data_IF_558075648856
#
_entry.id   IF_558075648856
#
_cell.length_a   1.000
_cell.length_b   1.000
_cell.length_c   1.000
_cell.angle_alpha   90.00
_cell.angle_beta   90.00
_cell.angle_gamma   90.00
#
_symmetry.space_group_name_H-M   'P 1'
#
loop_
_entity.id
_entity.type
_entity.pdbx_description
1 polymer ?
#
# COMPACT_ATOMS: atom_id res chain seq x y z
N UNK A 1 7.45 16.69 -29.21
CA UNK A 1 7.21 16.01 -28.99
C UNK A 1 6.61 16.01 -27.47
N UNK A 2 5.21 15.22 -27.14
CA UNK A 2 4.86 15.27 -25.78
C UNK A 2 5.33 14.62 -24.74
N UNK A 3 6.01 15.35 -23.91
CA UNK A 3 6.40 14.72 -22.68
C UNK A 3 5.03 13.93 -21.63
N UNK A 4 4.98 12.52 -21.99
CA UNK A 4 4.02 11.60 -21.41
C UNK A 4 5.22 11.34 -19.77
N UNK A 5 4.77 12.70 -19.34
CA UNK A 5 4.76 11.74 -17.72
C UNK A 5 3.80 11.67 -17.41
N UNK A 6 4.16 10.13 -16.76
CA UNK A 6 2.98 9.16 -16.42
C UNK A 6 3.52 8.74 -15.45
N UNK A 7 3.58 9.57 -14.33
CA UNK A 7 4.36 9.21 -12.69
C UNK A 7 3.77 10.36 -12.25
N UNK A 8 3.48 9.87 -10.84
CA UNK A 8 3.14 10.64 -9.76
C UNK A 8 4.41 11.47 -9.13
N UNK A 9 4.35 12.60 -9.26
CA UNK A 9 4.85 13.78 -8.96
C UNK A 9 4.08 13.97 -7.44
N UNK A 10 5.12 13.54 -6.45
CA UNK A 10 4.74 13.91 -4.47
C UNK A 10 5.56 14.98 -4.18
N UNK A 11 5.18 15.66 -3.61
CA UNK A 11 6.23 17.00 -3.51
C UNK A 11 6.49 16.68 -1.78
N UNK A 12 6.02 15.56 -1.25
CA UNK A 12 6.53 14.97 0.17
C UNK A 12 5.94 13.48 0.67
N UNK A 13 6.73 13.10 1.70
CA UNK A 13 6.11 12.04 2.19
C UNK A 13 4.33 11.64 2.71
N UNK A 14 4.04 13.27 2.96
CA UNK A 14 2.72 13.07 3.43
C UNK A 14 1.49 12.93 2.34
N UNK A 15 1.90 13.39 1.24
CA UNK A 15 1.64 13.33 0.02
C UNK A 15 1.19 11.42 -0.52
N UNK A 16 2.79 11.33 -0.38
CA UNK A 16 2.63 9.84 -0.82
C UNK A 16 1.83 8.85 0.06
N UNK A 17 1.67 9.06 1.52
CA UNK A 17 0.80 8.55 2.87
C UNK A 17 -0.45 9.02 1.97
N UNK A 18 -1.25 9.85 1.96
CA UNK A 18 -2.14 9.99 1.65
C UNK A 18 -2.63 8.95 0.22
N UNK A 19 -2.09 9.17 -0.50
CA UNK A 19 -2.33 8.42 -1.64
C UNK A 19 -2.67 6.83 -1.52
N UNK A 20 -1.65 6.43 -0.81
CA UNK A 20 -1.47 5.02 0.20
C UNK A 20 -2.97 5.00 0.85
N UNK A 21 -3.01 5.44 2.18
CA UNK A 21 -4.40 5.28 2.57
C UNK A 21 -6.21 5.69 1.50
N UNK A 22 -5.67 6.36 0.01
CA UNK A 22 -6.59 6.00 -0.87
C UNK A 22 -6.85 4.71 -1.00
N UNK A 23 -5.81 3.98 -1.17
CA UNK A 23 -5.63 2.79 -2.35
C UNK A 23 -6.23 1.94 -0.94
N UNK A 24 -6.01 1.98 0.51
CA UNK A 24 -6.62 0.99 1.43
C UNK A 24 -8.17 1.45 1.35
N UNK A 25 -8.27 2.96 1.09
CA UNK A 25 -9.84 2.82 1.26
C UNK A 25 -10.71 2.29 0.13
N UNK A 26 -10.09 1.84 -1.05
CA UNK A 26 -10.42 1.85 -2.15
C UNK A 26 -10.55 -0.16 -2.16
N UNK A 27 -9.43 -0.97 -1.38
CA UNK A 27 -9.46 -2.11 -1.40
C UNK A 27 -11.26 -2.83 -0.37
N UNK A 28 -11.23 -1.69 0.44
CA UNK A 28 -12.15 -1.50 1.86
C UNK A 28 -13.79 -1.36 1.16
N UNK A 29 -14.08 -0.44 0.42
CA UNK A 29 -14.71 -0.25 -0.68
C UNK A 29 -15.07 -1.07 -1.54
N UNK A 30 -14.38 -2.12 -2.36
CA UNK A 30 -14.07 -3.21 -2.81
C UNK A 30 -14.65 -4.57 -2.20
N UNK A 31 -13.88 -4.66 -1.16
CA UNK A 31 -14.35 -5.77 -0.21
C UNK A 31 -16.02 -5.54 -0.05
N UNK A 32 -16.64 -4.67 0.89
CA UNK A 32 -17.77 -4.53 1.06
C UNK A 32 -18.64 -4.36 -0.17
N UNK A 33 -18.43 -4.08 -1.01
CA UNK A 33 -19.57 -3.38 -2.37
C UNK A 33 -19.41 -5.21 -3.13
N UNK A 34 -18.48 -5.87 -2.70
CA UNK A 34 -18.80 -7.70 -3.46
C UNK A 34 -19.16 -8.56 -2.59
N UNK A 35 -19.23 -7.98 -0.92
CA UNK A 35 -19.39 -8.81 0.00
C UNK A 35 -18.22 -9.69 0.21
N UNK A 36 -16.91 -9.33 -0.13
CA UNK A 36 -16.33 -10.38 -0.95
C UNK A 36 -15.96 -11.40 0.65
N UNK A 37 -15.37 -12.05 0.75
CA UNK A 37 -15.23 -12.92 1.48
C UNK A 37 -13.52 -13.75 0.42
N UNK A 38 -12.48 -14.79 1.17
CA UNK A 38 -11.67 -15.57 0.77
C UNK A 38 -12.02 -16.61 -0.42
N UNK A 39 -13.21 -17.01 -0.46
CA UNK A 39 -13.72 -17.90 -1.14
C UNK A 39 -14.01 -17.06 -2.89
N UNK A 40 -14.93 -15.95 -2.60
CA UNK A 40 -14.75 -15.09 -3.85
C UNK A 40 -13.45 -14.24 -4.35
N UNK A 41 -12.62 -14.21 -3.32
CA UNK A 41 -11.25 -13.71 -3.78
C UNK A 41 -10.39 -14.51 -4.77
N UNK A 42 -10.44 -15.98 -4.23
CA UNK A 42 -9.97 -17.15 -4.65
C UNK A 42 -10.70 -17.74 -6.21
N UNK A 43 -11.80 -17.74 -6.41
CA UNK A 43 -12.77 -17.91 -7.47
C UNK A 43 -13.34 -17.13 -8.29
N UNK A 44 -13.09 -15.40 -8.26
CA UNK A 44 -13.30 -14.60 -9.12
C UNK A 44 -12.28 -14.30 -8.84
N UNK A 45 -11.88 -13.94 -10.42
CA UNK A 45 -10.23 -12.75 -10.88
C UNK A 45 -10.30 -11.66 -11.35
N UNK A 46 -11.52 -11.38 -11.32
CA UNK A 46 -12.13 -10.10 -11.58
C UNK A 46 -12.25 -8.90 -10.22
N UNK A 47 -12.86 -9.48 -9.10
CA UNK A 47 -13.05 -9.04 -7.61
C UNK A 47 -10.89 -9.23 -7.16
N UNK A 48 -10.76 -10.31 -7.66
CA UNK A 48 -8.93 -10.16 -6.83
C UNK A 48 -8.03 -9.08 -7.36
N UNK A 49 -7.79 -9.15 -8.98
CA UNK A 49 -7.41 -8.20 -9.55
C UNK A 49 -7.84 -6.47 -8.98
N UNK A 50 -9.24 -6.30 -8.39
CA UNK A 50 -9.49 -4.98 -7.88
C UNK A 50 -8.88 -4.72 -6.51
N UNK A 51 -8.46 -5.83 -5.84
CA UNK A 51 -7.74 -5.80 -4.53
C UNK A 51 -6.51 -5.79 -4.80
N UNK A 52 -5.97 -6.96 -5.30
CA UNK A 52 -4.31 -6.67 -5.85
C UNK A 52 -3.68 -5.59 -6.17
N UNK A 53 -4.46 -5.06 -7.31
CA UNK A 53 -3.91 -3.61 -8.16
C UNK A 53 -3.60 -2.72 -7.01
N UNK A 54 -4.70 -2.21 -6.62
CA UNK A 54 -4.19 -0.94 -5.25
C UNK A 54 -3.52 -1.14 -3.81
N UNK A 55 -3.57 -2.82 -3.73
CA UNK A 55 -2.54 -3.58 -2.33
C UNK A 55 -0.56 -3.46 -3.58
N UNK A 56 -0.37 -3.70 -4.91
CA UNK A 56 0.52 -3.77 -5.00
C UNK A 56 1.36 -2.26 -5.84
N UNK A 57 0.28 -1.19 -5.82
CA UNK A 57 0.49 0.44 -5.45
C UNK A 57 0.87 0.92 -4.35
N UNK A 58 0.40 0.31 -3.33
CA UNK A 58 0.83 0.82 -1.61
C UNK A 58 2.23 0.41 -1.26
N UNK A 59 2.61 -0.57 -2.26
CA UNK A 59 3.94 -1.40 -1.72
C UNK A 59 4.90 -0.66 -2.47
N UNK A 60 4.48 -0.40 -3.90
CA UNK A 60 5.16 0.09 -5.13
C UNK A 60 6.21 1.70 -4.37
N UNK A 61 4.93 2.45 -3.90
CA UNK A 61 5.40 3.98 -3.03
C UNK A 61 5.70 3.33 -1.77
N UNK A 62 5.42 2.82 -1.19
CA UNK A 62 6.12 2.22 0.26
C UNK A 62 7.89 2.05 -0.39
N UNK A 63 8.17 1.34 -1.46
CA UNK A 63 9.57 1.28 -1.43
C UNK A 63 10.01 2.79 -2.69
N UNK A 64 9.78 2.97 -3.60
CA UNK A 64 9.98 4.00 -4.47
C UNK A 64 9.64 5.32 -4.03
N UNK A 65 8.89 5.76 -3.35
CA UNK A 65 8.23 7.17 -3.19
C UNK A 65 8.62 7.65 -1.99
N UNK A 66 8.11 6.92 -1.02
CA UNK A 66 8.43 7.34 0.70
C UNK A 66 10.32 7.52 0.22
N UNK A 67 10.52 8.62 1.05
CA UNK A 67 11.95 9.18 1.21
C UNK A 67 12.48 8.01 2.39
N UNK A 68 14.08 8.17 2.11
CA UNK A 68 14.95 7.64 2.82
C UNK A 68 15.09 7.67 4.27
N UNK A 69 14.92 9.07 4.85
CA UNK A 69 14.29 9.57 6.06
C UNK A 69 13.57 8.74 6.98
N UNK A 70 12.08 9.18 6.17
CA UNK A 70 11.18 8.75 6.50
C UNK A 70 11.54 6.60 6.76
N UNK A 71 11.65 6.26 6.00
CA UNK A 71 12.23 4.72 6.39
C UNK A 71 13.07 4.69 7.16
N UNK A 72 14.42 5.30 7.14
CA UNK A 72 15.02 5.37 8.59
C UNK A 72 14.61 5.69 9.85
N UNK A 73 13.46 6.52 9.93
CA UNK A 73 13.45 7.01 10.84
C UNK A 73 11.84 6.28 11.22
N UNK A 74 11.29 5.54 10.95
CA UNK A 74 9.95 4.61 11.21
C UNK A 74 10.38 3.14 11.19
N UNK A 75 11.91 2.96 10.99
CA UNK A 75 12.33 0.98 10.74
C UNK A 75 12.05 0.40 11.90
N UNK A 76 12.07 0.90 13.52
CA UNK A 76 11.71 0.20 14.44
C UNK A 76 9.97 -0.29 14.89
N UNK A 77 9.23 0.38 13.67
CA UNK A 77 7.54 0.17 13.89
C UNK A 77 8.03 -0.94 12.15
N UNK A 78 8.18 -0.17 11.06
CA UNK A 78 7.76 -1.34 9.96
C UNK A 78 9.16 -1.71 9.36
N UNK A 79 9.04 -3.39 8.96
CA UNK A 79 10.06 -3.77 8.50
C UNK A 79 9.86 -3.29 7.04
N UNK A 80 10.23 -2.52 6.17
CA UNK A 80 10.14 -2.19 4.88
C UNK A 80 10.89 -2.95 3.84
N UNK A 81 12.10 -4.19 4.34
CA UNK A 81 12.60 -4.87 3.27
C UNK A 81 11.24 -6.26 3.00
N UNK A 82 10.35 -6.35 4.69
CA UNK A 82 9.37 -7.19 4.53
C UNK A 82 8.51 -6.99 3.07
N UNK A 83 7.98 -5.71 3.02
CA UNK A 83 6.97 -5.23 2.36
C UNK A 83 7.98 -5.36 0.61
N UNK A 84 9.13 -4.62 0.33
CA UNK A 84 9.48 -5.27 -0.54
C UNK A 84 9.55 -6.70 -1.40
N UNK A 85 9.75 -7.65 -0.28
CA UNK A 85 9.81 -8.94 -0.30
C UNK A 85 8.36 -9.55 -1.03
N UNK A 86 7.58 -9.13 -0.60
CA UNK A 86 6.04 -9.34 -0.70
C UNK A 86 5.25 -9.00 -2.04
N UNK A 87 5.55 -7.56 -2.37
CA UNK A 87 5.65 -7.01 -3.53
C UNK A 87 6.23 -7.68 -4.61
N UNK A 88 7.59 -7.98 -4.84
CA UNK A 88 8.44 -9.14 -5.79
C UNK A 88 7.39 -10.48 -5.36
N UNK A 89 6.84 -11.34 -4.62
CA UNK A 89 6.35 -11.97 -4.57
C UNK A 89 5.21 -12.12 -6.03
N UNK A 90 4.49 -10.85 -5.58
CA UNK A 90 3.25 -10.28 -6.69
C UNK A 90 3.64 -9.89 -7.75
N UNK A 91 4.91 -9.46 -7.92
CA UNK A 91 5.40 -8.86 -9.29
C UNK A 91 5.89 -10.17 -10.28
N UNK A 92 6.77 -10.86 -9.34
CA UNK A 92 7.43 -12.14 -10.18
C UNK A 92 6.98 -13.90 -10.02
N UNK A 93 5.76 -14.06 -9.17
CA UNK A 93 5.26 -15.17 -8.84
C UNK A 93 4.55 -15.87 -9.78
N UNK A 94 5.30 -15.75 -11.34
CA UNK A 94 4.73 -16.15 -12.95
C UNK A 94 3.82 -17.90 -12.75
N UNK A 95 3.09 -17.93 -11.65
CA UNK A 95 2.25 -19.28 -11.80
C UNK A 95 1.86 -20.11 -9.90
N UNK A 96 2.00 -19.29 -9.35
CA UNK A 96 2.24 -19.75 -7.73
C UNK A 96 1.73 -19.23 -6.97
N UNK A 97 0.93 -17.77 -6.59
CA UNK A 97 0.49 -16.97 -5.76
C UNK A 97 -0.19 -17.61 -4.98
N UNK A 98 0.19 -17.90 -3.96
CA UNK A 98 -0.51 -18.28 -2.66
C UNK A 98 -1.58 -17.77 -2.11
N UNK A 99 -2.75 -17.67 -2.40
CA UNK A 99 -4.25 -17.00 -2.57
C UNK A 99 -4.66 -16.54 -1.07
N UNK A 100 -4.15 -17.68 -0.28
CA UNK A 100 -4.45 -17.43 1.53
C UNK A 100 -3.30 -16.74 2.02
N UNK A 101 -2.35 -16.93 1.14
CA UNK A 101 -1.44 -15.56 2.30
C UNK A 101 -1.18 -14.16 1.78
N UNK A 102 -2.37 -13.93 0.60
CA UNK A 102 -2.51 -12.79 0.08
C UNK A 102 -3.56 -12.13 0.71
N UNK A 103 -4.84 -12.95 0.69
CA UNK A 103 -5.98 -12.70 1.60
C UNK A 103 -5.48 -11.84 3.08
N UNK A 104 -4.50 -12.66 3.63
CA UNK A 104 -4.24 -12.70 4.60
C UNK A 104 -3.67 -11.48 4.79
N UNK A 105 -2.76 -10.65 3.88
CA UNK A 105 -2.05 -9.66 3.71
C UNK A 105 -3.00 -8.83 3.89
N UNK A 106 -3.96 -8.74 2.84
CA UNK A 106 -5.21 -7.55 2.83
C UNK A 106 -6.14 -7.60 4.13
N UNK A 107 -6.24 -8.61 4.83
CA UNK A 107 -6.95 -8.59 6.07
C UNK A 107 -6.49 -8.50 7.80
N UNK A 108 -5.13 -8.67 7.35
CA UNK A 108 -4.37 -8.93 8.67
C UNK A 108 -3.25 -7.47 8.57
N UNK A 109 -2.47 -7.74 7.66
CA UNK A 109 -1.40 -6.76 7.24
C UNK A 109 -1.47 -5.33 7.28
N UNK A 110 -2.85 -5.06 6.30
CA UNK A 110 -2.95 -3.90 5.38
C UNK A 110 -3.37 -3.09 6.40
N UNK A 111 -4.41 -3.66 7.37
CA UNK A 111 -4.84 -2.52 8.45
C UNK A 111 -4.17 -2.23 9.88
N UNK A 112 -3.17 -3.19 9.49
CA UNK A 112 -2.19 -2.43 10.73
C UNK A 112 -0.63 -1.57 9.98
N UNK A 113 -0.75 -1.85 8.32
CA UNK A 113 -0.14 -0.62 8.18
C UNK A 113 -0.62 0.94 7.59
N UNK A 114 -2.09 0.39 8.02
CA UNK A 114 -3.05 1.74 8.17
C UNK A 114 -3.03 2.29 9.30
N UNK A 115 -3.24 1.85 10.13
CA UNK A 115 -2.88 2.53 11.41
C UNK A 115 -1.51 3.63 11.54
N UNK A 116 -0.48 2.25 11.53
CA UNK A 116 0.75 3.02 11.01
C UNK A 116 1.15 4.36 9.88
N UNK A 117 0.19 4.42 9.00
CA UNK A 117 0.10 5.45 7.98
C UNK A 117 -0.34 6.63 8.83
N UNK A 118 -1.09 6.51 9.28
CA UNK A 118 -2.49 7.14 10.22
C UNK A 118 -1.25 8.07 10.94
N UNK A 119 -0.27 7.21 11.74
CA UNK A 119 0.31 7.56 12.94
C UNK A 119 1.42 8.70 12.08
N UNK A 120 2.08 7.77 11.19
CA UNK A 120 2.68 8.77 10.31
C UNK A 120 3.21 10.00 9.98
N UNK A 121 2.00 9.55 9.38
CA UNK A 121 1.18 11.18 9.01
C UNK A 121 0.66 12.59 9.66
N UNK A 122 0.51 12.01 10.93
CA UNK A 122 0.04 12.91 12.25
C UNK A 122 1.32 13.51 12.52
N UNK A 123 2.56 13.01 12.89
CA UNK A 123 3.55 13.34 13.10
C UNK A 123 4.49 14.44 12.41
N UNK A 124 4.80 13.85 11.01
CA UNK A 124 5.04 14.76 10.03
C UNK A 124 4.19 16.27 9.64
N UNK A 125 2.60 16.07 10.25
CA UNK A 125 2.00 17.24 9.97
C UNK A 125 2.17 17.98 11.48
N UNK A 126 2.40 17.97 12.67
CA UNK A 126 2.91 18.20 13.38
C UNK A 126 3.83 19.06 13.67
N UNK A 127 5.02 18.69 12.70
CA UNK A 127 6.19 18.98 12.76
C UNK A 127 5.73 20.13 11.63
N UNK A 128 5.45 19.99 10.68
CA UNK A 128 5.24 21.30 9.62
C UNK A 128 4.59 22.31 10.15
N UNK A 129 3.47 22.01 11.31
CA UNK A 129 2.74 23.21 11.94
C UNK A 129 3.61 24.06 12.90
N UNK A 130 4.49 23.23 13.76
CA UNK A 130 5.53 24.18 14.25
C UNK A 130 6.86 25.06 13.65
N UNK A 131 6.88 24.65 12.33
CA UNK A 131 7.97 25.30 11.35
C UNK A 131 7.40 26.54 10.84
N UNK A 132 6.62 26.78 10.95
CA UNK A 132 5.40 27.92 10.09
C UNK A 132 5.20 28.96 11.41
#
# INVERSE_FOLDING_TARGET
MRNRKLYWDFDNDVEVINTMLRYISEISEMIERFKGDMKLYESDYAFRYALDMPLFQIQELTQSKLSDDFKSRFSDEVNFNSIRLNRNDLAHAYGVIDYEDEWYTIKIWLPTYEEFLLKAKRILNSELDENN
#
